data_IF_029979845662
#
_entry.id   IF_029979845662
#
_cell.length_a   1.000
_cell.length_b   1.000
_cell.length_c   1.000
_cell.angle_alpha   90.00
_cell.angle_beta   90.00
_cell.angle_gamma   90.00
#
_symmetry.space_group_name_H-M   'P 1'
#
loop_
_entity.id
_entity.type
_entity.pdbx_description
1 polymer ?
#
# COMPACT_ATOMS: atom_id res chain seq x y z
N UNK A 1 14.19 27.23 -7.32
CA UNK A 1 13.33 26.00 -8.18
C UNK A 1 12.36 25.36 -7.13
N UNK A 2 11.25 25.46 -6.41
CA UNK A 2 10.54 25.26 -5.61
C UNK A 2 10.98 24.27 -4.92
N UNK A 3 11.32 23.73 -3.74
CA UNK A 3 11.73 22.58 -3.25
C UNK A 3 10.76 21.19 -2.97
N UNK A 4 9.79 21.61 -3.47
CA UNK A 4 8.81 21.07 -3.33
C UNK A 4 7.61 19.94 -4.42
N UNK A 5 8.42 19.85 -5.99
CA UNK A 5 8.00 19.18 -6.66
C UNK A 5 8.38 17.82 -6.96
N UNK A 6 7.77 16.86 -7.48
CA UNK A 6 8.14 15.46 -7.35
C UNK A 6 8.67 15.20 -8.39
N UNK A 7 9.30 14.29 -8.27
CA UNK A 7 10.58 14.26 -9.27
C UNK A 7 9.73 13.05 -10.30
N UNK A 8 10.32 13.58 -11.90
CA UNK A 8 10.27 12.34 -12.46
C UNK A 8 9.64 11.02 -12.66
N UNK A 9 8.89 9.89 -13.02
CA UNK A 9 8.46 9.06 -12.51
C UNK A 9 8.34 8.82 -11.37
N UNK A 10 6.96 9.67 -10.42
CA UNK A 10 6.65 9.73 -9.12
C UNK A 10 5.77 8.51 -9.11
N UNK A 11 5.68 7.85 -7.91
CA UNK A 11 4.24 6.76 -8.27
C UNK A 11 3.94 7.14 -6.99
N UNK A 12 2.01 7.00 -6.80
CA UNK A 12 1.60 6.82 -5.91
C UNK A 12 1.14 5.53 -5.45
N UNK A 13 2.31 4.85 -4.29
CA UNK A 13 2.07 3.44 -4.14
C UNK A 13 0.88 2.33 -3.54
N UNK A 14 0.03 3.37 -3.27
CA UNK A 14 -1.33 2.92 -2.28
C UNK A 14 -2.33 3.66 -2.46
N UNK A 15 -3.02 3.73 -3.80
CA UNK A 15 -5.19 3.61 -3.54
C UNK A 15 -5.50 2.72 -3.92
N UNK A 16 -6.82 2.78 -3.69
CA UNK A 16 -8.14 1.78 -4.31
C UNK A 16 -8.88 2.72 -5.04
N UNK A 17 -9.85 2.09 -6.24
CA UNK A 17 -10.83 2.38 -6.88
C UNK A 17 -12.16 2.06 -6.52
N UNK A 18 -13.52 2.50 -6.50
CA UNK A 18 -14.65 2.04 -6.53
C UNK A 18 -15.39 2.45 -7.62
N UNK A 19 -16.02 1.52 -8.35
CA UNK A 19 -17.10 1.60 -9.28
C UNK A 19 -16.68 1.74 -10.31
N UNK A 20 -17.92 2.06 -11.91
CA UNK A 20 -18.86 2.19 -11.39
C UNK A 20 -19.75 0.57 -10.78
N UNK A 21 -20.47 0.61 -9.68
CA UNK A 21 -20.67 -0.09 -8.63
C UNK A 21 -21.93 -1.08 -9.55
N UNK A 22 -22.34 -0.43 -10.76
CA UNK A 22 -23.32 -1.12 -11.67
C UNK A 22 -22.50 -2.03 -12.81
N UNK A 23 -21.58 -1.55 -12.84
CA UNK A 23 -20.69 -2.67 -13.23
C UNK A 23 -19.63 -3.95 -12.66
N UNK A 24 -19.01 -3.24 -11.34
CA UNK A 24 -18.75 -4.06 -10.42
C UNK A 24 -19.14 -3.85 -9.22
N UNK A 25 -20.10 -4.74 -8.99
CA UNK A 25 -20.79 -5.23 -8.08
C UNK A 25 -19.85 -5.22 -6.79
N UNK A 26 -20.37 -4.77 -5.45
CA UNK A 26 -19.45 -5.17 -4.34
C UNK A 26 -20.00 -6.56 -3.56
N UNK A 27 -18.78 -6.79 -2.95
CA UNK A 27 -19.48 -8.28 -2.08
C UNK A 27 -19.95 -8.33 -1.29
N UNK A 28 -20.50 -9.09 -0.87
CA UNK A 28 -21.27 -9.51 0.19
C UNK A 28 -21.08 -10.93 1.15
N UNK A 29 -20.70 -10.71 2.35
CA UNK A 29 -21.17 -9.05 3.32
C UNK A 29 -19.73 -8.53 2.76
N UNK A 30 -19.97 -7.61 3.12
CA UNK A 30 -18.55 -6.17 3.05
C UNK A 30 -19.27 -5.21 4.04
N UNK A 31 -18.12 -4.93 4.72
CA UNK A 31 -17.70 -3.81 6.00
C UNK A 31 -18.44 -2.75 5.82
N UNK A 32 -18.53 -2.09 4.78
CA UNK A 32 -18.67 -0.73 4.36
C UNK A 32 -19.41 -0.72 3.09
N UNK A 33 -20.14 0.49 2.35
CA UNK A 33 -20.13 0.44 0.98
C UNK A 33 -19.75 1.77 0.43
N UNK A 34 -18.76 1.92 -0.42
CA UNK A 34 -17.78 3.23 -0.89
C UNK A 34 -18.76 3.59 -1.66
N UNK A 35 -18.68 5.31 -2.29
CA UNK A 35 -19.41 5.83 -3.28
C UNK A 35 -18.09 4.92 -4.40
N UNK A 36 -18.68 5.60 -5.59
CA UNK A 36 -18.23 5.31 -6.64
C UNK A 36 -17.34 6.37 -6.99
N UNK A 37 -15.81 5.91 -6.85
CA UNK A 37 -14.36 6.70 -7.02
C UNK A 37 -13.71 6.42 -7.93
N UNK A 38 -13.66 6.35 -9.03
CA UNK A 38 -13.70 5.78 -10.61
C UNK A 38 -12.15 5.90 -10.91
N UNK A 39 -11.82 4.55 -12.20
CA UNK A 39 -10.59 4.81 -12.57
C UNK A 39 -9.97 6.35 -12.88
N UNK A 40 -11.19 6.55 -13.64
CA UNK A 40 -11.05 8.60 -14.13
C UNK A 40 -10.71 9.67 -13.03
N UNK A 41 -11.34 9.47 -11.97
CA UNK A 41 -11.24 9.93 -10.73
C UNK A 41 -9.92 9.94 -10.18
N UNK A 42 -9.12 8.58 -10.42
CA UNK A 42 -7.57 8.62 -9.89
C UNK A 42 -6.79 9.17 -10.92
N UNK A 43 -6.95 8.93 -12.02
CA UNK A 43 -6.04 9.47 -13.31
C UNK A 43 -6.01 10.74 -13.09
N UNK A 44 -6.84 11.46 -13.28
CA UNK A 44 -7.31 13.12 -12.90
C UNK A 44 -6.80 13.49 -11.35
N UNK A 45 -6.88 12.70 -10.49
CA UNK A 45 -6.12 13.18 -8.82
C UNK A 45 -4.53 12.89 -9.06
N UNK A 46 -4.00 11.52 -10.08
CA UNK A 46 -2.77 11.85 -9.95
C UNK A 46 -2.26 12.97 -11.38
N UNK A 47 -2.71 12.81 -11.99
CA UNK A 47 -2.51 14.39 -13.23
C UNK A 47 -2.35 15.19 -12.13
N UNK A 48 -3.27 16.04 -11.01
CA UNK A 48 -3.40 17.31 -10.64
C UNK A 48 -2.25 17.26 -9.70
N UNK A 49 -1.56 15.71 -8.93
CA UNK A 49 -0.47 15.92 -7.90
C UNK A 49 0.68 15.93 -8.44
N UNK A 50 0.71 15.81 -9.74
CA UNK A 50 2.02 15.95 -10.81
C UNK A 50 2.32 13.87 -10.38
N UNK A 51 1.83 12.77 -10.11
CA UNK A 51 2.69 12.06 -10.06
C UNK A 51 2.17 11.01 -11.49
N UNK A 52 2.98 10.44 -12.06
CA UNK A 52 2.93 10.11 -13.34
C UNK A 52 2.29 8.39 -13.02
N UNK A 53 2.30 7.94 -12.29
CA UNK A 53 2.37 6.36 -11.76
C UNK A 53 1.32 6.25 -10.88
N UNK A 54 0.83 4.83 -10.83
CA UNK A 54 -0.58 4.53 -9.46
C UNK A 54 -0.27 3.35 -9.15
N UNK A 55 -0.59 3.08 -8.31
CA UNK A 55 -0.64 0.94 -7.42
C UNK A 55 -2.17 1.33 -6.89
N UNK A 56 -2.75 0.39 -7.66
CA UNK A 56 -4.39 -0.12 -7.01
C UNK A 56 -4.15 -1.22 -6.48
N UNK A 57 -4.77 -1.14 -5.22
CA UNK A 57 -4.20 -1.99 -4.00
C UNK A 57 -5.87 -2.35 -3.62
N UNK A 58 -6.29 -3.74 -4.24
CA UNK A 58 -7.76 -4.02 -4.50
C UNK A 58 -8.15 -4.28 -2.89
N UNK A 59 -9.47 -3.45 -2.91
CA UNK A 59 -9.95 -2.85 -1.68
C UNK A 59 -10.69 -4.19 -0.94
N UNK A 60 -11.21 -3.86 0.25
CA UNK A 60 -12.17 -5.10 1.22
C UNK A 60 -13.40 -5.48 0.44
N UNK A 61 -13.84 -3.97 -0.02
CA UNK A 61 -15.47 -3.89 -0.65
C UNK A 61 -15.32 -4.64 -1.77
N UNK A 62 -14.60 -5.30 -2.13
CA UNK A 62 -14.71 -6.32 -3.44
C UNK A 62 -14.32 -7.61 -3.12
N UNK A 63 -13.88 -7.92 -1.91
CA UNK A 63 -12.74 -8.90 -1.59
C UNK A 63 -12.13 -10.09 -2.66
N UNK A 64 -12.33 -10.79 -2.76
CA UNK A 64 -11.53 -11.54 -3.90
C UNK A 64 -11.89 -11.17 -5.78
N UNK A 65 -12.98 -10.15 -5.86
CA UNK A 65 -13.44 -10.23 -7.10
C UNK A 65 -12.12 -8.77 -7.74
N UNK A 66 -11.57 -9.27 -8.11
CA UNK A 66 -10.72 -7.97 -8.92
C UNK A 66 -10.51 -7.67 -9.99
N UNK A 67 -12.52 -7.61 -10.54
CA UNK A 67 -12.57 -7.58 -11.98
C UNK A 67 -12.46 -5.48 -11.82
N UNK A 68 -12.57 -4.84 -11.07
CA UNK A 68 -12.24 -3.69 -11.16
C UNK A 68 -11.17 -3.11 -11.26
N UNK A 69 -9.87 -3.95 -10.38
CA UNK A 69 -8.75 -3.70 -10.56
C UNK A 69 -8.28 -3.72 -11.65
N UNK A 70 -8.34 -5.11 -12.39
CA UNK A 70 -7.54 -5.27 -13.60
C UNK A 70 -8.36 -4.90 -14.84
N UNK A 71 -9.64 -4.27 -14.87
CA UNK A 71 -10.08 -3.62 -16.12
C UNK A 71 -9.33 -2.21 -15.84
N UNK A 72 -9.02 -1.70 -14.59
CA UNK A 72 -8.32 -0.62 -14.99
C UNK A 72 -7.03 -0.47 -15.07
N UNK A 73 -6.11 -1.66 -14.88
CA UNK A 73 -4.67 -2.39 -14.87
C UNK A 73 -4.41 -2.11 -16.56
N UNK A 74 -5.82 -2.78 -17.51
CA UNK A 74 -5.33 -3.32 -18.76
C UNK A 74 -5.85 -1.43 -19.30
N UNK A 75 -6.55 -1.00 -18.99
CA UNK A 75 -7.03 0.46 -19.54
C UNK A 75 -5.85 1.63 -19.66
N UNK A 76 -4.95 1.56 -18.37
CA UNK A 76 -3.79 2.20 -18.62
C UNK A 76 -1.91 1.50 -18.08
N UNK A 77 -2.00 0.61 -19.05
CA UNK A 77 -1.33 -0.16 -18.60
C UNK A 77 0.72 0.27 -18.20
N UNK A 78 0.75 1.81 -19.12
CA UNK A 78 1.93 2.08 -19.11
C UNK A 78 2.14 3.22 -17.69
N UNK A 79 0.35 3.39 -16.83
CA UNK A 79 0.75 3.60 -15.81
C UNK A 79 0.43 3.23 -14.52
N UNK A 80 0.24 2.32 -14.43
CA UNK A 80 -0.80 1.60 -13.37
C UNK A 80 -0.15 -0.07 -13.01
N UNK A 81 0.27 -0.02 -11.68
CA UNK A 81 0.61 -1.43 -11.16
C UNK A 81 -0.54 -1.94 -10.23
N UNK A 82 -0.71 -2.86 -9.65
CA UNK A 82 -1.85 -3.56 -8.66
C UNK A 82 -1.20 -4.54 -7.80
N UNK A 83 -2.39 -4.49 -7.20
CA UNK A 83 -1.78 -5.81 -5.65
C UNK A 83 -3.34 -6.23 -5.62
N UNK A 84 -3.21 -7.46 -6.00
CA UNK A 84 -4.63 -8.49 -6.09
C UNK A 84 -5.24 -9.11 -4.35
N UNK A 85 -6.09 -9.67 -4.34
CA UNK A 85 -6.36 -10.61 -3.06
C UNK A 85 -7.15 -11.92 -3.77
N UNK A 86 -6.47 -12.87 -3.83
CA UNK A 86 -7.18 -14.17 -4.41
C UNK A 86 -7.29 -15.01 -3.02
N UNK A 87 -8.43 -16.06 -3.54
CA UNK A 87 -8.56 -17.41 -2.20
C UNK A 87 -8.04 -18.34 -2.79
N UNK A 88 -8.46 -19.63 -2.31
CA UNK A 88 -8.30 -21.04 -2.61
C UNK A 88 -8.24 -21.29 -4.10
N UNK A 89 -9.19 -20.43 -4.47
CA UNK A 89 -9.97 -20.92 -6.29
C UNK A 89 -9.07 -20.20 -7.36
N UNK A 90 -8.04 -19.29 -6.89
CA UNK A 90 -6.89 -19.23 -7.72
C UNK A 90 -5.73 -20.51 -8.38
N UNK A 91 -5.58 -20.54 -9.68
CA UNK A 91 -4.39 -21.20 -10.15
C UNK A 91 -3.01 -20.32 -10.41
N UNK A 92 -2.10 -21.06 -10.97
CA UNK A 92 -0.95 -20.82 -11.59
C UNK A 92 -1.54 -19.83 -12.68
N UNK A 93 -2.13 -20.54 -13.57
CA UNK A 93 -2.55 -19.86 -14.56
C UNK A 93 -3.25 -18.00 -14.69
N UNK A 94 -4.10 -18.54 -13.74
CA UNK A 94 -5.40 -17.01 -12.92
C UNK A 94 -4.01 -16.09 -13.00
N UNK A 95 -3.12 -16.42 -11.92
CA UNK A 95 -1.68 -15.45 -11.28
C UNK A 95 -1.31 -15.03 -12.50
N UNK A 96 -0.38 -15.82 -13.40
CA UNK A 96 0.11 -15.31 -14.58
C UNK A 96 -0.53 -14.87 -15.42
N UNK A 97 -1.90 -14.61 -15.42
CA UNK A 97 -2.52 -13.88 -16.36
C UNK A 97 -2.72 -12.32 -15.17
N UNK A 98 -2.86 -12.67 -14.25
CA UNK A 98 -2.64 -10.67 -13.80
C UNK A 98 -1.35 -10.85 -13.58
N UNK A 99 -0.40 -11.55 -14.02
CA UNK A 99 0.54 -10.64 -14.26
C UNK A 99 1.02 -10.11 -15.09
N UNK A 100 0.28 -10.70 -16.17
CA UNK A 100 0.54 -10.26 -17.64
C UNK A 100 -0.30 -8.67 -17.78
N UNK A 101 -1.99 -8.62 -17.12
CA UNK A 101 -2.66 -7.90 -16.74
C UNK A 101 -2.22 -6.59 -15.55
N UNK A 102 -0.94 -6.92 -15.10
CA UNK A 102 -0.23 -5.50 -14.59
C UNK A 102 0.12 -5.67 -12.77
N UNK A 103 -0.32 -6.97 -12.31
CA UNK A 103 -0.35 -7.25 -11.10
C UNK A 103 0.98 -7.69 -10.47
N UNK A 104 1.51 -7.34 -9.25
CA UNK A 104 2.80 -7.58 -8.91
C UNK A 104 2.97 -7.93 -7.48
N UNK A 105 1.90 -8.14 -6.91
CA UNK A 105 1.74 -9.01 -5.58
C UNK A 105 0.30 -9.46 -4.75
N UNK A 106 0.22 -9.97 -3.90
CA UNK A 106 -0.82 -10.32 -2.95
C UNK A 106 -1.02 -9.30 -2.01
N UNK A 107 -2.42 -9.13 -1.48
CA UNK A 107 -2.10 -8.60 -0.02
C UNK A 107 -2.85 -9.75 0.85
N UNK A 108 -2.58 -9.46 2.06
CA UNK A 108 -2.85 -9.93 3.34
C UNK A 108 -3.41 -9.11 3.91
N UNK A 109 -4.67 -9.24 4.55
CA UNK A 109 -5.37 -8.51 5.47
C UNK A 109 -5.19 -9.15 7.31
N UNK A 110 -4.23 -8.69 8.23
CA UNK A 110 -4.38 -9.20 9.17
C UNK A 110 -4.22 -8.07 10.35
N UNK A 111 -5.28 -6.94 9.95
CA UNK A 111 -5.60 -6.23 10.81
C UNK A 111 -6.14 -6.28 11.75
N UNK A 112 -6.44 -6.64 12.87
CA UNK A 112 -7.46 -6.78 13.89
C UNK A 112 -7.48 -5.46 14.89
N UNK A 113 -8.40 -5.40 15.35
CA UNK A 113 -9.24 -4.31 16.04
C UNK A 113 -9.95 -4.64 17.19
N UNK A 114 -9.37 -5.03 18.89
CA UNK A 114 -10.21 -5.56 19.78
C UNK A 114 -9.99 -6.89 19.66
N UNK A 115 -8.66 -7.49 19.07
CA UNK A 115 -9.03 -9.17 18.85
C UNK A 115 -9.19 -9.77 17.94
N UNK A 116 -10.29 -9.37 17.13
CA UNK A 116 -11.03 -9.71 15.96
C UNK A 116 -10.45 -8.59 14.40
N UNK A 117 -10.98 -9.59 13.41
CA UNK A 117 -10.76 -8.93 12.05
C UNK A 117 -11.18 -7.68 12.28
N UNK A 118 -11.14 -6.74 12.01
CA UNK A 118 -11.41 -5.64 11.68
C UNK A 118 -12.72 -5.10 10.33
N UNK A 119 -12.45 -5.83 9.60
CA UNK A 119 -13.02 -5.96 8.49
C UNK A 119 -13.40 -7.12 7.59
N UNK A 120 -14.32 -7.17 7.20
CA UNK A 120 -15.20 -7.95 6.06
C UNK A 120 -14.26 -7.64 4.60
N UNK A 121 -14.45 -8.98 3.89
CA UNK A 121 -13.27 -9.16 2.80
C UNK A 121 -11.94 -9.21 2.89
N UNK A 122 -11.21 -9.50 2.34
CA UNK A 122 -9.49 -9.97 1.94
C UNK A 122 -9.44 -11.41 2.39
N UNK A 123 -7.90 -11.60 2.45
CA UNK A 123 -7.83 -12.93 2.52
C UNK A 123 -6.57 -13.09 3.97
N UNK A 124 -6.80 -13.67 4.63
CA UNK A 124 -5.43 -14.02 5.68
C UNK A 124 -3.99 -14.35 4.75
N UNK A 125 -2.84 -14.06 5.69
CA UNK A 125 -1.39 -15.00 5.23
C UNK A 125 -0.84 -16.18 5.21
N UNK A 126 -2.49 -17.23 5.73
CA UNK A 126 -2.21 -18.28 5.49
C UNK A 126 -3.26 -18.76 4.13
N UNK A 127 -4.04 -17.71 3.57
CA UNK A 127 -4.52 -18.16 2.16
C UNK A 127 -3.26 -17.88 1.27
N UNK A 128 -2.43 -16.91 1.71
CA UNK A 128 -1.54 -16.63 0.37
C UNK A 128 -0.36 -17.58 0.27
N UNK A 129 0.17 -17.76 1.51
CA UNK A 129 1.26 -19.19 1.95
C UNK A 129 0.83 -19.70 0.86
N UNK A 130 0.11 -20.68 0.22
CA UNK A 130 0.05 -21.77 -0.99
C UNK A 130 0.21 -20.84 -2.35
N UNK A 131 0.16 -19.78 -2.46
CA UNK A 131 0.70 -19.06 -3.52
C UNK A 131 2.38 -18.76 -3.61
N UNK A 132 3.03 -18.30 -2.48
CA UNK A 132 4.22 -17.81 -2.26
C UNK A 132 5.43 -18.36 -3.21
N UNK A 133 5.38 -19.46 -3.61
CA UNK A 133 6.03 -20.17 -4.26
C UNK A 133 6.45 -19.80 -6.20
N UNK A 134 5.08 -19.39 -6.49
CA UNK A 134 4.78 -18.73 -7.70
C UNK A 134 4.66 -17.10 -7.52
N UNK A 135 4.49 -16.56 -6.73
CA UNK A 135 5.06 -15.05 -6.37
C UNK A 135 6.28 -14.95 -6.58
N UNK A 136 7.09 -15.76 -6.12
CA UNK A 136 8.59 -15.48 -6.30
C UNK A 136 8.90 -15.97 -7.77
N UNK A 137 8.52 -16.99 -8.31
CA UNK A 137 8.55 -17.19 -9.51
C UNK A 137 8.31 -15.73 -10.51
N UNK A 138 7.33 -15.08 -10.23
CA UNK A 138 6.66 -13.96 -11.05
C UNK A 138 7.38 -12.66 -10.40
N UNK A 139 8.09 -12.82 -9.35
CA UNK A 139 9.06 -11.36 -9.02
C UNK A 139 8.19 -10.68 -8.10
N UNK A 140 6.75 -10.99 -7.52
CA UNK A 140 5.87 -10.49 -6.85
C UNK A 140 6.21 -10.80 -5.34
N UNK A 141 5.50 -9.03 -4.77
CA UNK A 141 5.77 -9.37 -2.99
C UNK A 141 4.52 -9.57 -2.25
N UNK A 142 4.61 -9.52 -1.45
CA UNK A 142 3.32 -10.00 -0.51
C UNK A 142 2.90 -8.85 0.47
N UNK A 143 1.92 -7.87 -0.33
CA UNK A 143 1.89 -6.79 0.74
C UNK A 143 0.86 -7.09 2.01
N UNK A 144 1.09 -6.20 3.48
CA UNK A 144 1.05 -7.17 4.65
C UNK A 144 0.24 -5.56 5.37
N UNK A 145 -0.92 -6.19 5.45
CA UNK A 145 -1.79 -4.91 6.34
C UNK A 145 -2.04 -5.45 8.09
N UNK A 146 -1.22 -4.49 8.84
CA UNK A 146 -0.93 -5.27 9.85
C UNK A 146 -0.70 -4.05 11.01
N UNK A 147 -1.16 -4.38 12.17
CA UNK A 147 -0.99 -3.45 13.55
C UNK A 147 0.57 -3.93 14.27
N UNK A 148 1.48 -2.90 13.91
CA UNK A 148 2.95 -3.56 13.86
C UNK A 148 3.24 -3.91 15.55
N UNK A 149 2.14 -3.91 16.50
CA UNK A 149 2.19 -4.37 17.81
C UNK A 149 2.40 -6.21 17.51
N UNK A 150 1.21 -6.72 16.39
CA UNK A 150 0.85 -8.02 16.16
C UNK A 150 2.22 -8.51 15.43
N UNK A 151 3.35 -7.90 14.98
CA UNK A 151 4.27 -7.82 13.79
C UNK A 151 5.76 -9.15 14.46
N UNK A 152 5.86 -8.88 15.69
CA UNK A 152 6.73 -9.62 16.37
C UNK A 152 6.15 -11.39 16.19
N UNK A 153 4.86 -11.58 16.50
CA UNK A 153 4.15 -12.87 17.02
C UNK A 153 4.22 -13.49 15.57
N UNK A 154 3.86 -12.95 13.91
CA UNK A 154 4.56 -13.34 12.78
C UNK A 154 5.89 -13.38 12.16
N UNK A 155 6.86 -12.34 12.93
CA UNK A 155 7.92 -12.35 12.51
C UNK A 155 8.68 -13.66 11.75
N UNK A 156 8.41 -14.84 13.12
CA UNK A 156 8.87 -16.01 12.72
C UNK A 156 8.49 -16.53 11.07
N UNK A 157 7.40 -16.46 11.21
CA UNK A 157 6.73 -17.12 9.54
C UNK A 157 7.28 -16.02 8.46
N UNK A 158 6.89 -15.01 8.54
CA UNK A 158 7.47 -13.97 7.49
C UNK A 158 8.71 -14.18 7.10
N UNK A 159 9.71 -14.48 7.68
CA UNK A 159 10.96 -14.73 7.67
C UNK A 159 11.64 -15.74 6.72
N UNK A 160 10.44 -16.92 6.69
CA UNK A 160 10.73 -18.33 5.82
C UNK A 160 9.95 -17.72 4.50
N UNK A 161 9.56 -16.43 4.67
CA UNK A 161 8.95 -16.47 3.00
C UNK A 161 10.21 -15.90 1.71
N UNK A 162 10.23 -16.79 0.63
CA UNK A 162 10.80 -16.04 -0.35
C UNK A 162 11.06 -14.89 -1.31
N UNK A 163 9.32 -14.33 -0.59
CA UNK A 163 9.32 -12.75 -1.48
C UNK A 163 9.61 -11.75 -0.55
N UNK A 164 9.71 -10.39 -1.24
CA UNK A 164 9.76 -9.26 -0.21
C UNK A 164 8.27 -9.16 0.40
N UNK A 165 8.25 -8.48 1.39
CA UNK A 165 7.42 -8.28 2.40
C UNK A 165 7.28 -7.00 2.69
N UNK A 166 6.20 -6.05 1.96
CA UNK A 166 5.55 -4.19 2.01
C UNK A 166 4.25 -4.17 3.11
N UNK A 167 4.96 -3.53 4.31
CA UNK A 167 4.10 -3.09 4.96
C UNK A 167 3.09 -2.14 5.06
N UNK A 168 1.74 -1.79 4.58
CA UNK A 168 0.90 -1.07 5.11
C UNK A 168 1.12 -0.11 5.76
N UNK A 169 1.02 1.30 5.75
CA UNK A 169 0.54 2.76 6.38
C UNK A 169 1.66 2.57 7.84
N UNK A 170 3.02 2.38 7.57
CA UNK A 170 3.58 2.36 8.51
C UNK A 170 3.78 1.48 9.62
N UNK A 171 3.35 0.39 9.71
CA UNK A 171 2.59 -0.46 10.25
C UNK A 171 0.89 -0.46 11.33
N UNK A 172 0.23 0.52 10.38
CA UNK A 172 -1.27 0.74 10.98
C UNK A 172 -1.13 0.63 12.88
N UNK A 173 0.11 1.21 13.54
CA UNK A 173 0.08 1.17 15.05
C UNK A 173 -0.14 2.98 15.59
N UNK A 174 -1.39 2.70 16.60
CA UNK A 174 -1.52 3.94 16.67
C UNK A 174 -0.36 4.91 17.46
N UNK A 175 -0.68 6.24 17.08
CA UNK A 175 0.88 7.15 16.97
C UNK A 175 1.07 6.97 19.07
N UNK A 176 0.18 7.00 19.47
CA UNK A 176 0.59 7.48 21.07
C UNK A 176 1.47 6.06 21.95
N UNK A 177 1.09 4.63 21.19
CA UNK A 177 2.44 3.92 21.13
C UNK A 177 3.68 4.41 21.55
N UNK A 178 4.03 5.07 20.41
CA UNK A 178 5.40 5.65 20.41
C UNK A 178 6.20 4.99 19.43
N UNK A 179 7.75 5.17 19.35
CA UNK A 179 8.79 4.72 18.04
C UNK A 179 9.42 3.28 19.25
N UNK A 180 9.18 3.39 20.27
CA UNK A 180 9.88 2.29 21.00
C UNK A 180 9.30 1.16 21.20
N UNK A 181 7.76 1.49 21.05
CA UNK A 181 6.95 0.18 21.08
C UNK A 181 7.89 -1.33 20.35
N UNK A 182 7.63 -2.19 20.88
CA UNK A 182 8.26 -3.29 20.65
C UNK A 182 8.09 -3.90 18.96
N UNK A 183 6.82 -4.14 18.82
CA UNK A 183 6.10 -4.23 17.45
C UNK A 183 6.52 -2.84 16.33
N UNK A 184 6.60 -2.23 16.58
CA UNK A 184 7.10 -0.67 15.50
C UNK A 184 8.62 -0.96 15.86
N UNK A 185 9.75 -1.62 16.41
CA UNK A 185 11.00 -1.51 16.75
C UNK A 185 11.35 -3.01 15.76
N UNK A 186 10.34 -4.24 15.99
CA UNK A 186 10.59 -5.02 14.80
C UNK A 186 10.36 -4.44 13.27
N UNK A 187 9.69 -3.59 12.96
CA UNK A 187 9.65 -3.29 11.41
C UNK A 187 10.26 -2.31 11.07
N UNK A 188 11.07 -1.69 12.29
CA UNK A 188 11.80 -0.66 11.97
C UNK A 188 13.24 -1.24 11.75
N UNK A 189 13.85 -2.55 12.20
CA UNK A 189 14.81 -3.23 12.05
C UNK A 189 14.72 -4.25 11.00
N UNK A 190 13.27 -4.94 10.99
CA UNK A 190 13.39 -5.52 9.50
C UNK A 190 13.59 -4.36 8.46
N UNK A 191 13.23 -3.05 8.28
CA UNK A 191 13.88 -2.15 7.28
C UNK A 191 14.51 -1.89 7.44
N UNK A 192 15.27 -1.48 8.30
CA UNK A 192 16.88 -1.48 8.28
C UNK A 192 17.28 -2.49 7.91
N UNK A 193 17.63 -3.61 7.79
CA UNK A 193 18.25 -4.90 7.68
C UNK A 193 17.74 -5.34 6.23
N UNK A 194 16.75 -4.78 5.55
CA UNK A 194 16.34 -4.92 4.10
C UNK A 194 15.18 -6.19 4.57
N UNK A 195 14.61 -6.54 5.26
CA UNK A 195 13.63 -7.68 5.32
C UNK A 195 12.36 -7.59 5.07
N UNK A 196 12.16 -6.42 4.89
CA UNK A 196 10.52 -5.41 4.98
C UNK A 196 11.32 -4.37 4.21
N UNK A 197 10.00 -4.00 3.37
CA UNK A 197 9.49 -2.47 2.82
C UNK A 197 8.64 -1.96 4.04
N UNK A 198 8.27 -0.70 3.65
CA UNK A 198 7.08 -0.02 4.39
C UNK A 198 6.77 1.19 3.35
N UNK A 199 5.42 1.47 3.53
CA UNK A 199 4.83 2.45 2.90
C UNK A 199 4.70 3.65 4.14
N UNK A 200 5.31 4.92 3.60
CA UNK A 200 5.12 5.82 4.25
C UNK A 200 3.64 6.34 3.94
N UNK A 201 2.71 6.23 4.16
CA UNK A 201 1.08 6.59 3.73
C UNK A 201 -0.08 6.30 4.72
N UNK A 202 -0.65 6.91 4.92
CA UNK A 202 -1.78 6.69 5.88
C UNK A 202 -1.47 7.72 7.27
N UNK A 203 -1.22 8.74 7.09
CA UNK A 203 -0.63 9.05 8.31
C UNK A 203 -1.90 9.58 9.48
N UNK A 204 -3.33 9.54 9.05
CA UNK A 204 -4.27 9.93 9.47
C UNK A 204 -4.58 8.29 9.87
N UNK A 205 -4.45 7.06 9.60
CA UNK A 205 -4.67 5.80 10.15
C UNK A 205 -4.01 5.35 11.04
N UNK A 206 -2.61 6.19 12.02
CA UNK A 206 -1.96 6.40 13.11
C UNK A 206 -2.79 6.93 13.84
N UNK A 207 -3.91 7.44 14.01
CA UNK A 207 -4.65 8.80 14.49
C UNK A 207 -3.45 10.06 14.54
N UNK A 208 -3.11 10.29 13.52
CA UNK A 208 -2.33 11.73 13.67
C UNK A 208 -3.34 12.78 12.84
N UNK A 209 -3.30 14.09 13.43
CA UNK A 209 -4.57 14.65 13.20
C UNK A 209 -4.08 16.02 11.73
N UNK A 210 -5.15 15.70 11.05
CA UNK A 210 -4.85 16.72 10.08
C UNK A 210 -4.49 18.24 10.36
N UNK A 211 -4.41 18.97 9.45
CA UNK A 211 -4.13 18.76 7.78
C UNK A 211 -2.39 18.64 8.44
N UNK A 212 -1.50 18.64 9.20
CA UNK A 212 0.07 18.38 9.40
C UNK A 212 0.40 16.83 9.71
N UNK A 213 -0.53 16.67 10.79
CA UNK A 213 -0.24 14.75 10.79
C UNK A 213 1.12 14.64 11.53
N UNK A 214 1.29 15.83 12.56
CA UNK A 214 3.00 15.80 13.01
C UNK A 214 2.82 14.42 13.70
N UNK A 215 2.45 13.86 14.92
CA UNK A 215 2.42 12.76 15.20
C UNK A 215 3.10 11.54 14.88
N UNK A 216 2.62 11.08 13.70
CA UNK A 216 3.27 10.65 12.56
C UNK A 216 4.48 10.99 11.91
N UNK A 217 4.87 12.38 12.40
CA UNK A 217 6.30 12.70 11.84
C UNK A 217 8.02 11.66 12.39
N UNK A 218 7.61 11.18 13.54
CA UNK A 218 8.68 10.50 14.12
C UNK A 218 8.84 9.17 13.53
N UNK A 219 7.80 8.57 12.94
CA UNK A 219 7.56 7.10 12.88
C UNK A 219 8.12 7.30 11.51
N UNK A 220 7.46 8.27 10.42
CA UNK A 220 8.26 8.57 8.88
C UNK A 220 10.42 8.83 9.10
N UNK A 221 10.31 9.65 10.17
CA UNK A 221 11.70 10.17 10.27
C UNK A 221 12.58 8.91 10.05
N UNK A 222 12.37 8.06 11.19
CA UNK A 222 13.09 6.47 11.62
C UNK A 222 12.92 5.91 10.72
N UNK A 223 12.11 5.46 9.88
CA UNK A 223 11.82 4.76 8.74
C UNK A 223 12.98 5.44 7.52
N UNK A 224 13.01 6.62 6.88
CA UNK A 224 13.75 7.08 6.43
C UNK A 224 15.16 7.06 6.70
N UNK A 225 15.56 7.43 7.93
CA UNK A 225 17.03 7.15 8.82
C UNK A 225 17.36 5.53 8.34
N UNK A 226 16.55 4.75 8.62
CA UNK A 226 17.13 3.54 8.46
C UNK A 226 17.09 2.44 7.36
N UNK A 227 16.30 3.26 6.42
CA UNK A 227 16.58 2.50 5.03
C UNK A 227 15.75 3.13 3.59
N UNK A 228 16.06 4.26 3.26
CA UNK A 228 15.58 4.95 2.39
C UNK A 228 15.09 3.92 0.91
N UNK A 229 16.02 3.33 0.62
CA UNK A 229 15.67 2.00 -0.45
C UNK A 229 14.94 1.22 -0.01
N UNK A 230 14.21 1.18 1.01
CA UNK A 230 12.71 -0.07 1.31
C UNK A 230 11.66 0.77 1.65
N UNK A 231 11.40 1.93 1.16
CA UNK A 231 10.39 2.85 1.59
C UNK A 231 9.63 3.39 -0.10
N UNK A 232 8.41 3.46 -0.08
CA UNK A 232 7.32 3.82 -0.89
C UNK A 232 6.09 4.89 -0.38
N UNK A 233 6.09 5.37 -0.82
CA UNK A 233 5.14 6.38 -0.13
C UNK A 233 3.21 5.95 -1.10
N UNK A 234 2.27 6.60 -0.68
CA UNK A 234 1.13 6.70 -1.67
C UNK A 234 0.15 6.93 -0.39
N UNK A 235 -0.72 8.06 -1.37
CA UNK A 235 -2.36 8.53 -0.58
C UNK A 235 -2.96 7.84 -0.03
N UNK A 236 -3.34 6.42 -0.14
CA UNK A 236 -4.45 5.78 0.22
C UNK A 236 -5.91 6.19 -0.51
N UNK A 237 -5.63 7.22 -1.39
CA UNK A 237 -7.32 7.69 -1.79
C UNK A 237 -8.11 6.28 -1.76
N UNK A 238 -9.27 6.44 -1.77
CA UNK A 238 -9.71 7.51 -1.63
C UNK A 238 -10.38 7.88 -0.19
N UNK A 239 -9.34 7.13 0.79
CA UNK A 239 -9.59 6.85 2.27
C UNK A 239 -10.53 6.15 2.55
N UNK A 240 -11.23 4.75 2.42
CA UNK A 240 -11.83 4.24 2.67
C UNK A 240 -12.36 4.09 4.37
N UNK A 241 -13.12 4.17 4.81
CA UNK A 241 -13.79 4.44 6.48
C UNK A 241 -12.41 5.16 6.97
N UNK A 242 -11.89 6.63 6.94
CA UNK A 242 -11.43 7.27 7.70
C UNK A 242 -11.68 7.19 9.61
N UNK A 243 -10.87 7.46 10.50
CA UNK A 243 -11.06 7.85 11.63
C UNK A 243 -11.16 9.16 11.85
N UNK A 244 -12.86 9.79 10.96
CA UNK A 244 -12.45 10.64 11.36
C UNK A 244 -13.24 11.96 9.63
N UNK A 245 -12.51 12.90 8.98
CA UNK A 245 -13.19 13.10 8.52
C UNK A 245 -12.00 12.80 6.80
N UNK A 246 -13.09 13.03 5.74
CA UNK A 246 -12.14 12.72 5.11
C UNK A 246 -10.63 13.42 4.31
N UNK A 247 -9.22 13.15 4.42
CA UNK A 247 -8.20 13.93 4.18
C UNK A 247 -8.01 14.33 2.80
N UNK A 248 -7.27 15.03 2.71
CA UNK A 248 -7.14 15.83 1.49
C UNK A 248 -5.76 15.48 0.95
N UNK A 249 -5.84 14.25 0.06
CA UNK A 249 -4.61 13.57 -0.79
C UNK A 249 -3.30 14.74 -0.78
N UNK A 250 -3.67 15.87 -1.72
CA UNK A 250 -3.13 17.17 -2.21
C UNK A 250 -2.39 17.37 -0.97
N UNK A 251 -2.93 17.41 0.17
CA UNK A 251 -2.10 17.39 1.43
C UNK A 251 -1.64 16.89 2.22
N UNK A 252 -1.90 15.71 1.81
CA UNK A 252 -0.89 14.22 2.89
C UNK A 252 0.11 13.87 1.66
N UNK A 253 0.51 14.57 0.01
CA UNK A 253 1.44 14.40 -1.13
C UNK A 253 2.92 16.06 -0.13
N UNK A 254 2.05 16.84 0.08
CA UNK A 254 2.52 18.07 0.52
C UNK A 254 3.28 17.59 2.23
N UNK A 255 2.66 17.09 2.71
CA UNK A 255 3.66 16.86 3.94
C UNK A 255 4.60 16.10 3.81
N UNK A 256 4.20 14.68 2.91
CA UNK A 256 5.54 14.07 2.75
C UNK A 256 6.62 14.64 2.08
N UNK A 257 6.42 15.50 1.27
CA UNK A 257 7.39 16.21 0.34
C UNK A 257 8.51 17.62 2.07
N UNK A 258 7.44 17.99 2.37
CA UNK A 258 7.74 18.97 3.52
C UNK A 258 8.82 18.56 4.60
N UNK A 259 8.39 17.02 4.94
CA UNK A 259 9.32 15.94 6.12
C UNK A 259 10.45 15.50 5.19
N UNK A 260 10.07 15.15 4.04
CA UNK A 260 11.49 14.46 3.10
C UNK A 260 12.28 15.28 2.40
N UNK A 261 13.02 16.31 2.97
CA UNK A 261 13.53 17.50 1.93
C UNK A 261 14.87 17.51 0.62
N UNK A 262 15.30 16.61 1.44
CA UNK A 262 16.08 15.66 0.58
C UNK A 262 15.66 15.64 -0.88
N UNK A 263 16.00 15.85 -2.04
CA UNK A 263 15.47 15.52 -3.24
C UNK A 263 16.33 13.98 -3.99
N UNK A 264 16.84 13.67 -3.42
CA UNK A 264 17.56 12.50 -3.14
C UNK A 264 16.92 11.21 -2.88
N UNK A 265 16.94 11.73 -1.45
CA UNK A 265 15.52 10.63 -1.25
C UNK A 265 14.14 10.70 -1.44
N UNK A 266 13.85 12.20 -2.31
CA UNK A 266 12.34 11.98 -2.42
C UNK A 266 12.28 11.27 -3.86
N UNK A 267 13.48 11.09 -4.88
CA UNK A 267 13.55 10.14 -5.94
C UNK A 267 13.77 8.64 -5.65
N UNK A 268 14.65 8.30 -4.64
CA UNK A 268 14.20 7.01 -4.29
C UNK A 268 12.87 6.52 -3.78
N UNK A 269 12.50 7.30 -2.99
CA UNK A 269 11.09 6.59 -2.29
C UNK A 269 9.88 6.86 -3.09
N UNK A 270 9.82 7.73 -3.79
CA UNK A 270 8.38 8.21 -4.99
C UNK A 270 8.78 7.78 -6.24
N UNK A 271 10.76 7.48 -7.02
CA UNK A 271 10.70 6.80 -8.07
C UNK A 271 11.32 5.73 -8.29
N UNK A 272 12.55 5.62 -7.76
CA UNK A 272 13.35 4.55 -8.39
C UNK A 272 12.96 3.21 -7.04
N UNK A 273 12.74 3.24 -5.97
CA UNK A 273 12.01 2.24 -5.47
C UNK A 273 10.79 1.73 -6.48
N UNK A 274 9.69 2.48 -5.83
CA UNK A 274 8.89 1.94 -6.96
C UNK A 274 8.39 1.48 -8.08
N UNK A 275 9.60 1.97 -9.24
CA UNK A 275 9.70 1.54 -10.06
C UNK A 275 10.77 -0.03 -10.07
N UNK A 276 10.98 -0.37 -9.14
CA UNK A 276 12.19 -2.04 -9.01
C UNK A 276 10.80 -2.64 -8.26
N UNK A 277 10.30 -2.31 -7.08
CA UNK A 277 9.06 -3.47 -6.67
C UNK A 277 7.91 -3.42 -7.76
N UNK A 278 7.46 -2.38 -8.57
CA UNK A 278 6.27 -2.58 -9.15
C UNK A 278 6.69 -3.26 -10.63
N UNK A 279 8.26 -2.93 -11.28
CA UNK A 279 8.30 -3.04 -12.33
C UNK A 279 7.97 -2.09 -13.51
N UNK A 280 8.41 -0.88 -13.22
CA UNK A 280 8.01 0.03 -13.95
C UNK A 280 9.23 0.36 -14.79
N UNK A 281 8.91 0.82 -15.89
CA UNK A 281 10.30 1.38 -16.68
C UNK A 281 11.15 2.54 -15.99
N UNK A 282 12.64 2.61 -15.82
CA UNK A 282 13.45 3.49 -15.55
C UNK A 282 12.94 4.54 -16.29
N UNK A 283 13.37 5.79 -15.37
CA UNK A 283 13.31 7.16 -15.55
C UNK A 283 14.44 7.85 -15.42
#
# INVERSE_FOLDING_TARGET
MSGRETPPGATDCHCHIFGPAAKFPYAEPRSYTPEDETLEDYLALLDRLGLDRGVIVQPSAYDRDNACTLDALRRAPERLRGIAVVGAEATADTLRAMHRDGIRGLRANEYRRDGQAAYHGGVRLAEIEPFVPLMAELGWHLQLWIDARHLPEIEPRLAKLPVRIVVDHMGRMHHSHGINDPGFQALLRGVGEGRYMAKLSGTYRLGATAPDYLEAKPFHDVLVAANPDALVWGTDWPHPRPEGGRPDAARLLRVFLDWTTDPVLRRKILTDTPARLYGFPGV
#
